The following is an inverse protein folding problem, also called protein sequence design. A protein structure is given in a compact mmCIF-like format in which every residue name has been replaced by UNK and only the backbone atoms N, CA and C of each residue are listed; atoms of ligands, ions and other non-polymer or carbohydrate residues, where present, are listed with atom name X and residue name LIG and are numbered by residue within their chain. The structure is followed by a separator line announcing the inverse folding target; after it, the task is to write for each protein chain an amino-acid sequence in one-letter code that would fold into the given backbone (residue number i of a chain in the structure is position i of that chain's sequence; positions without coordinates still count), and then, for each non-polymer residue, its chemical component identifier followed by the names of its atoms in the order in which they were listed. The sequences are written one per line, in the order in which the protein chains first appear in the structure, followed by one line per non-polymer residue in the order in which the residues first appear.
data_IF_606706470307
#
_entry.id   IF_606706470307
#
_cell.length_a   1.000
_cell.length_b   1.000
_cell.length_c   1.000
_cell.angle_alpha   90.00
_cell.angle_beta   90.00
_cell.angle_gamma   90.00
#
_symmetry.space_group_name_H-M   'P 1'
#
loop_
_entity.id
_entity.type
_entity.pdbx_description
1 polymer ?
#
# COMPACT_ATOMS: atom_id res chain seq x y z
N UNK A 1 -14.63 17.48 -7.27
CA UNK A 1 -13.77 17.12 -6.75
C UNK A 1 -13.98 15.81 -5.73
N UNK A 2 -13.03 14.86 -6.15
CA UNK A 2 -13.45 13.65 -5.09
C UNK A 2 -12.68 13.89 -4.09
N UNK A 3 -12.68 13.88 -2.76
CA UNK A 3 -12.15 13.77 -1.78
C UNK A 3 -11.25 12.58 -1.53
N UNK A 4 -9.63 12.96 -1.14
CA UNK A 4 -9.04 11.95 -1.21
C UNK A 4 -9.36 11.04 -0.48
N UNK A 5 -8.62 9.66 -0.64
CA UNK A 5 -8.52 8.52 0.22
C UNK A 5 -7.91 8.55 1.65
N UNK A 6 -8.79 8.37 2.77
CA UNK A 6 -8.55 8.56 4.10
C UNK A 6 -7.85 7.55 4.76
N UNK A 7 -6.78 7.96 5.15
CA UNK A 7 -6.02 6.72 5.88
C UNK A 7 -4.38 7.35 6.06
N UNK A 8 -3.73 6.71 7.28
CA UNK A 8 -2.05 7.13 7.78
C UNK A 8 -1.15 6.28 7.05
N UNK A 9 -0.89 6.22 5.92
CA UNK A 9 0.10 5.18 5.39
C UNK A 9 1.50 5.15 6.66
N UNK A 10 2.11 3.81 7.02
CA UNK A 10 2.72 3.50 7.38
C UNK A 10 4.07 2.42 6.78
N UNK A 11 5.54 3.18 6.72
CA UNK A 11 6.41 2.38 5.95
C UNK A 11 7.13 2.30 7.12
N UNK A 12 7.97 1.01 6.85
CA UNK A 12 9.44 0.62 7.24
C UNK A 12 10.00 -0.07 6.26
N UNK A 13 11.29 1.04 6.26
CA UNK A 13 12.25 0.01 5.33
C UNK A 13 13.60 0.95 6.09
N UNK A 14 14.90 0.83 5.85
CA UNK A 14 16.36 1.24 5.81
C UNK A 14 16.20 2.17 5.36
N UNK A 15 16.86 3.34 5.69
CA UNK A 15 17.68 4.71 5.33
C UNK A 15 18.53 4.61 4.01
N UNK A 16 19.34 3.19 4.53
CA UNK A 16 20.48 3.47 4.10
C UNK A 16 20.78 1.52 3.53
N UNK A 17 21.34 1.28 2.06
CA UNK A 17 21.77 0.08 2.39
C UNK A 17 22.95 0.27 1.36
N UNK A 18 23.44 -1.07 1.60
CA UNK A 18 24.94 -1.36 0.23
C UNK A 18 24.04 -1.50 -1.14
N UNK A 19 24.81 -1.65 -1.96
CA UNK A 19 24.55 -1.65 -3.62
C UNK A 19 24.50 -3.18 -3.58
N UNK A 20 23.97 -4.03 -3.79
CA UNK A 20 22.94 -5.39 -4.35
C UNK A 20 22.33 -5.92 -2.89
N UNK A 21 22.36 -5.45 -1.84
CA UNK A 21 21.66 -5.85 -0.60
C UNK A 21 19.99 -5.72 -1.46
N UNK A 22 19.47 -6.32 -0.41
CA UNK A 22 17.79 -7.19 -0.77
C UNK A 22 17.55 -6.65 0.99
N UNK A 23 16.73 -5.53 0.47
CA UNK A 23 16.25 -4.71 1.99
C UNK A 23 14.28 -5.33 2.23
N UNK A 24 14.20 -5.59 3.00
CA UNK A 24 12.70 -5.61 3.65
C UNK A 24 12.00 -4.27 3.38
N UNK A 25 10.73 -3.88 2.93
CA UNK A 25 10.33 -3.07 2.75
C UNK A 25 8.39 -3.87 3.31
N UNK A 26 8.27 -3.16 4.44
CA UNK A 26 6.71 -3.11 5.37
C UNK A 26 5.98 -2.04 5.19
N UNK A 27 4.47 -2.19 5.12
CA UNK A 27 3.96 -1.37 4.84
C UNK A 27 2.52 -1.67 5.23
N UNK A 28 1.53 -0.29 5.37
CA UNK A 28 0.60 -0.75 6.64
C UNK A 28 -0.46 0.50 5.91
N UNK A 29 -1.35 0.40 5.31
CA UNK A 29 -2.62 1.39 4.93
C UNK A 29 -3.72 1.30 6.22
N UNK A 30 -3.94 2.53 6.73
CA UNK A 30 -5.01 2.18 7.59
C UNK A 30 -6.45 2.26 6.88
N UNK A 31 -7.24 1.45 6.71
CA UNK A 31 -8.45 1.06 6.01
C UNK A 31 -8.96 0.14 6.26
N UNK A 32 -10.56 0.71 6.22
CA UNK A 32 -11.49 -1.26 7.41
C UNK A 32 -11.54 -2.08 6.07
N UNK A 33 -11.49 -1.95 4.67
CA UNK A 33 -11.41 -3.23 3.91
C UNK A 33 -13.03 -4.06 4.04
N UNK A 34 -14.01 -3.66 4.14
CA UNK A 34 -15.01 -3.69 4.56
C UNK A 34 -15.77 -4.47 3.25
N UNK A 35 -15.90 -5.52 3.07
CA UNK A 35 -16.11 -6.61 1.95
C UNK A 35 -17.60 -6.58 1.27
N UNK A 36 -18.85 -5.74 2.34
CA UNK A 36 -19.83 -5.79 2.04
C UNK A 36 -21.18 -6.80 2.14
N UNK A 37 -19.88 -7.97 2.44
CA UNK A 37 -20.92 -9.36 3.35
C UNK A 37 -21.57 -9.62 4.40
N UNK A 38 -20.58 -8.50 5.46
CA UNK A 38 -20.87 -8.24 6.74
C UNK A 38 -22.91 -7.47 6.98
N UNK A 39 -22.88 -7.69 7.89
CA UNK A 39 -24.63 -7.15 8.19
C UNK A 39 -24.55 -6.60 9.33
N UNK A 40 -25.52 -5.32 9.62
CA UNK A 40 -25.47 -5.00 10.86
C UNK A 40 -26.62 -5.72 12.04
N UNK A 41 -26.71 -5.32 12.91
CA UNK A 41 -27.39 -6.02 14.09
C UNK A 41 -28.68 -5.76 13.54
N UNK A 42 -29.56 -5.34 13.21
CA UNK A 42 -30.67 -5.07 12.34
C UNK A 42 -31.06 -5.97 11.34
N UNK A 43 -30.21 -6.70 10.80
CA UNK A 43 -29.78 -7.41 9.30
C UNK A 43 -29.39 -6.69 8.39
N UNK A 44 -29.16 -5.20 8.40
CA UNK A 44 -28.73 -4.91 6.85
C UNK A 44 -27.33 -5.22 6.42
N UNK A 45 -27.34 -4.93 5.21
CA UNK A 45 -26.05 -4.99 4.41
C UNK A 45 -25.25 -3.99 4.67
N UNK A 46 -23.69 -4.08 5.21
CA UNK A 46 -22.49 -3.05 5.22
C UNK A 46 -22.30 -2.76 3.72
N UNK A 47 -22.36 -1.38 3.38
CA UNK A 47 -21.69 -1.15 2.15
C UNK A 47 -20.32 -1.54 1.62
N UNK A 48 -19.75 -1.93 0.69
CA UNK A 48 -18.48 -1.92 0.40
C UNK A 48 -17.52 -1.28 0.50
N UNK A 49 -16.34 -1.32 1.23
CA UNK A 49 -15.51 -0.01 1.18
C UNK A 49 -13.72 -0.98 1.05
N UNK A 50 -13.47 -0.89 -0.14
CA UNK A 50 -12.37 -1.68 -0.20
C UNK A 50 -11.20 -0.84 -1.07
N UNK A 51 -10.07 -1.05 -0.64
CA UNK A 51 -9.07 -0.70 -2.03
C UNK A 51 -9.00 -1.71 -3.02
N UNK A 52 -8.79 -1.38 -4.19
CA UNK A 52 -8.20 -2.49 -5.48
C UNK A 52 -7.32 -2.79 -5.50
N UNK A 53 -6.22 -1.68 -5.73
CA UNK A 53 -4.58 -1.87 -5.76
C UNK A 53 -3.77 -1.32 -4.78
N UNK A 54 -2.49 -1.90 -4.80
CA UNK A 54 -1.18 -1.27 -4.61
C UNK A 54 -0.34 -1.40 -5.09
N UNK A 55 0.62 -0.48 -5.43
CA UNK A 55 1.73 -0.37 -6.49
C UNK A 55 3.12 0.48 -5.89
N UNK A 56 3.45 -0.09 -6.08
CA UNK A 56 5.18 0.50 -6.05
C UNK A 56 5.97 0.55 -7.14
N UNK A 57 6.72 1.62 -7.24
CA UNK A 57 7.34 2.29 -8.53
C UNK A 57 9.25 2.80 -7.49
N UNK A 58 10.09 2.42 -8.60
CA UNK A 58 11.16 2.44 -7.71
C UNK A 58 11.99 3.25 -8.47
N UNK A 59 12.40 4.87 -8.60
CA UNK A 59 13.03 5.53 -9.46
C UNK A 59 12.13 5.44 -10.83
N UNK A 60 10.89 5.89 -10.72
CA UNK A 60 9.83 5.81 -11.33
C UNK A 60 9.28 4.45 -12.55
N UNK A 61 10.16 3.95 -12.14
CA UNK A 61 10.01 2.46 -12.83
C UNK A 61 8.91 1.31 -12.20
N UNK A 62 7.99 0.92 -12.57
CA UNK A 62 7.18 -0.03 -11.89
C UNK A 62 7.73 -1.40 -10.94
N UNK A 63 7.79 -1.52 -9.65
CA UNK A 63 8.65 -2.90 -9.18
C UNK A 63 7.36 -3.52 -8.08
N UNK A 64 6.64 -3.41 -8.25
CA UNK A 64 5.38 -4.20 -7.41
C UNK A 64 3.86 -3.84 -7.85
N UNK A 65 3.33 -4.35 -8.24
CA UNK A 65 1.49 -4.31 -8.23
C UNK A 65 0.96 -5.80 -7.48
N UNK A 66 -0.14 -5.02 -7.12
CA UNK A 66 -1.17 -6.21 -5.87
C UNK A 66 -2.45 -5.72 -6.22
N UNK A 67 -2.62 -6.92 -5.96
CA UNK A 67 -4.49 -6.31 -6.23
C UNK A 67 -5.24 -6.99 -4.82
N UNK A 68 -5.89 -5.86 -4.41
CA UNK A 68 -6.59 -6.53 -3.47
C UNK A 68 -8.02 -7.02 -3.72
N UNK A 69 -8.62 -7.98 -3.05
CA UNK A 69 -10.27 -8.44 -3.26
C UNK A 69 -10.45 -9.03 -2.08
N UNK A 70 -11.61 -9.78 -2.68
CA UNK A 70 -12.14 -10.15 -0.80
C UNK A 70 -11.01 -11.41 -0.14
N UNK A 71 -11.27 -10.93 1.36
CA UNK A 71 -10.59 -11.66 2.16
C UNK A 71 -9.15 -10.96 2.53
N UNK A 72 -8.81 -10.14 1.66
CA UNK A 72 -7.70 -9.20 2.87
C UNK A 72 -8.52 -8.18 3.78
N UNK A 73 -7.56 -8.55 4.87
CA UNK A 73 -8.10 -8.35 5.74
C UNK A 73 -7.68 -6.56 6.02
N UNK A 74 -8.58 -5.81 7.57
CA UNK A 74 -8.53 -4.58 7.49
C UNK A 74 -7.19 -4.50 8.12
N UNK A 75 -6.67 -3.04 7.96
CA UNK A 75 -5.19 -2.48 8.11
C UNK A 75 -4.57 -3.43 6.58
N UNK A 76 -4.75 -3.18 5.16
CA UNK A 76 -3.77 -3.98 4.87
C UNK A 76 -2.16 -3.88 5.12
N UNK A 77 -1.67 -4.78 5.52
CA UNK A 77 -0.29 -4.93 5.71
C UNK A 77 0.36 -5.76 5.14
N UNK A 78 1.59 -5.43 3.97
CA UNK A 78 2.36 -6.19 3.26
C UNK A 78 3.72 -6.25 3.53
N UNK A 79 4.51 -7.15 3.37
CA UNK A 79 6.03 -7.04 3.42
C UNK A 79 6.49 -7.74 2.29
N UNK A 80 7.52 -7.52 1.65
CA UNK A 80 8.25 -7.40 0.48
C UNK A 80 9.53 -6.67 0.25
N UNK A 81 10.43 -7.84 -0.85
CA UNK A 81 11.80 -7.47 -0.51
C UNK A 81 12.20 -7.09 -1.74
N UNK A 82 12.86 -6.24 -1.63
CA UNK A 82 13.70 -5.26 -3.12
C UNK A 82 15.41 -5.08 -3.19
N UNK A 83 15.90 -5.20 -4.17
CA UNK A 83 17.07 -5.66 -4.64
C UNK A 83 17.75 -4.01 -4.81
N UNK A 84 18.30 -3.54 -4.23
CA UNK A 84 18.86 -2.08 -3.82
C UNK A 84 20.65 -2.21 -4.84
N UNK A 85 20.09 -1.53 -6.34
CA UNK A 85 20.92 -1.04 -7.33
C UNK A 85 21.75 0.30 -7.10
N UNK A 86 21.31 1.22 -6.23
CA UNK A 86 21.78 2.56 -6.33
C UNK A 86 21.02 3.10 -5.42
N UNK A 87 21.01 4.76 -4.78
CA UNK A 87 19.78 5.63 -4.24
C UNK A 87 18.32 5.18 -5.35
N UNK A 88 17.24 5.20 -4.26
CA UNK A 88 16.05 4.49 -4.85
C UNK A 88 15.48 5.50 -4.22
N UNK A 89 14.31 6.32 -4.87
CA UNK A 89 13.00 7.01 -4.24
C UNK A 89 12.20 5.93 -5.30
N UNK A 90 11.36 5.51 -3.57
CA UNK A 90 10.21 4.93 -3.73
C UNK A 90 9.02 5.49 -3.64
N UNK A 91 7.77 5.12 -4.58
CA UNK A 91 6.30 5.62 -4.40
C UNK A 91 6.00 4.67 -4.02
N UNK A 92 4.87 4.51 -3.37
CA UNK A 92 3.54 3.71 -2.67
C UNK A 92 2.20 4.78 -3.28
N UNK A 93 1.39 3.67 -3.59
CA UNK A 93 0.18 4.11 -3.90
C UNK A 93 -0.90 3.50 -3.44
N UNK A 94 -1.56 3.62 -3.29
CA UNK A 94 -2.93 2.60 -2.93
C UNK A 94 -4.22 3.25 -2.99
N UNK A 95 -4.80 2.41 -4.20
CA UNK A 95 -6.04 2.88 -4.92
C UNK A 95 -7.06 1.98 -4.42
N UNK A 96 -8.33 3.52 -3.67
CA UNK A 96 -10.16 2.83 -3.99
C UNK A 96 -10.56 1.81 -4.89
N UNK A 97 -11.77 1.75 -5.11
CA UNK A 97 -12.58 0.65 -5.91
C UNK A 97 -13.44 2.11 -6.71
N UNK A 98 -13.61 2.83 -6.37
CA UNK A 98 -13.89 4.40 -6.32
C UNK A 98 -13.33 5.14 -7.45
N UNK A 99 -11.91 4.79 -7.33
CA UNK A 99 -10.95 5.76 -8.24
C UNK A 99 -10.05 6.41 -7.28
N UNK A 100 -10.19 6.74 -6.42
CA UNK A 100 -9.96 7.55 -5.20
C UNK A 100 -8.46 6.65 -4.80
N UNK A 101 -6.95 7.48 -4.55
CA UNK A 101 -5.78 7.00 -4.02
C UNK A 101 -5.06 8.12 -2.95
N UNK A 102 -4.33 7.56 -2.67
CA UNK A 102 -2.83 7.88 -1.27
C UNK A 102 -1.88 7.33 -2.14
N UNK A 103 -1.32 8.27 -1.55
CA UNK A 103 0.40 8.03 -1.84
C UNK A 103 1.41 8.10 -0.74
N UNK A 104 2.41 7.33 -0.49
CA UNK A 104 3.35 7.43 0.75
C UNK A 104 4.93 7.64 -0.67
N UNK A 105 6.35 8.06 -0.16
CA UNK A 105 7.53 8.28 -0.70
C UNK A 105 8.48 7.61 0.48
N UNK A 106 9.41 7.32 0.61
CA UNK A 106 10.51 6.91 0.62
C UNK A 106 11.69 6.90 0.24
N UNK A 107 12.89 6.86 0.35
CA UNK A 107 14.34 7.22 0.01
C UNK A 107 15.02 6.16 0.99
N UNK A 108 15.73 5.51 0.00
CA UNK A 108 16.87 4.52 0.43
C UNK A 108 18.15 5.11 0.03
N UNK A 109 19.36 5.80 0.77
CA UNK A 109 20.49 6.32 0.05
C UNK A 109 21.47 4.74 0.05
N UNK A 110 22.19 4.69 -0.61
CA UNK A 110 23.61 3.91 -0.88
C UNK A 110 24.77 4.12 -0.16
N UNK A 111 24.99 3.39 0.78
CA UNK A 111 26.29 3.58 1.61
C UNK A 111 27.53 3.04 0.78
#
# INVERSE_FOLDING_TARGET
MTVPLTGRPRLKLPSTAAVGDVIEIRTLLEHPMETGLRKTPDGRQIERDILASFKVEANGSPLLNVDFRNATSANPYLVFHARISGPTDFRFVWTHEDGRSIDAAARVEVK
#
